data_IF_970036903748
#
_entry.id   IF_970036903748
#
_cell.length_a   1.000
_cell.length_b   1.000
_cell.length_c   1.000
_cell.angle_alpha   90.00
_cell.angle_beta   90.00
_cell.angle_gamma   90.00
#
_symmetry.space_group_name_H-M   'P 1'
#
loop_
_entity.id
_entity.type
_entity.pdbx_description
1 polymer ?
#
# COMPACT_ATOMS: atom_id res chain seq x y z
N UNK A 1 -8.25 -27.30 -4.27
CA UNK A 1 -9.04 -26.05 -4.73
C UNK A 1 -7.81 -25.13 -5.65
N UNK A 2 -9.09 -24.60 -6.58
CA UNK A 2 -8.73 -23.43 -7.15
C UNK A 2 -7.88 -22.16 -6.63
N UNK A 3 -6.63 -21.71 -7.64
CA UNK A 3 -6.34 -20.53 -7.25
C UNK A 3 -6.75 -19.32 -7.86
N UNK A 4 -7.19 -18.39 -7.23
CA UNK A 4 -8.17 -17.40 -7.75
C UNK A 4 -7.03 -15.96 -8.53
N UNK A 5 -7.41 -16.22 -9.78
CA UNK A 5 -6.85 -15.03 -10.52
C UNK A 5 -6.41 -13.92 -9.97
N UNK A 6 -5.26 -13.37 -10.19
CA UNK A 6 -4.46 -11.81 -9.63
C UNK A 6 -3.65 -11.59 -10.78
N UNK A 7 -4.19 -10.31 -11.29
CA UNK A 7 -3.30 -9.12 -12.11
C UNK A 7 -3.42 -7.97 -12.00
N UNK A 8 -2.17 -7.17 -10.97
CA UNK A 8 -2.23 -6.15 -11.28
C UNK A 8 -1.44 -5.50 -12.12
N UNK A 9 -1.53 -4.43 -12.72
CA UNK A 9 -1.31 -3.35 -13.79
C UNK A 9 -0.73 -2.25 -12.77
N UNK A 10 0.33 -1.46 -13.25
CA UNK A 10 0.89 -0.27 -12.79
C UNK A 10 1.55 0.52 -13.66
N UNK A 11 1.05 1.76 -14.03
CA UNK A 11 1.81 2.52 -15.66
C UNK A 11 2.35 3.80 -14.82
N UNK A 12 3.22 4.49 -15.07
CA UNK A 12 3.79 5.49 -14.19
C UNK A 12 5.25 5.77 -14.29
N UNK A 13 5.23 7.10 -14.07
CA UNK A 13 7.15 7.52 -14.38
C UNK A 13 7.89 6.97 -13.35
N UNK A 14 9.09 5.94 -13.34
CA UNK A 14 9.87 5.41 -12.26
C UNK A 14 10.33 6.42 -11.16
N UNK A 15 10.06 6.77 -10.59
CA UNK A 15 10.33 8.11 -9.08
C UNK A 15 11.89 7.29 -8.61
N UNK A 16 11.79 6.69 -8.28
CA UNK A 16 12.89 5.71 -7.27
C UNK A 16 13.12 4.12 -7.59
N UNK A 17 14.03 3.60 -7.00
CA UNK A 17 14.45 2.36 -7.23
C UNK A 17 15.66 1.61 -6.37
N UNK A 18 15.85 1.00 -5.70
CA UNK A 18 16.71 0.58 -4.93
C UNK A 18 16.85 -1.24 -5.09
N UNK A 19 18.33 -1.37 -5.34
CA UNK A 19 18.92 -2.79 -6.06
C UNK A 19 19.66 -2.98 -4.56
N UNK A 20 18.80 -4.69 -4.19
CA UNK A 20 19.87 -5.53 -3.98
C UNK A 20 20.24 -6.69 -4.47
N UNK A 21 21.41 -7.21 -4.17
CA UNK A 21 21.51 -8.65 -4.71
C UNK A 21 22.40 -9.17 -3.22
N UNK A 22 21.71 -10.81 -3.24
CA UNK A 22 21.91 -11.56 -2.49
C UNK A 22 22.10 -12.69 -2.99
N UNK A 23 21.64 -13.95 -1.42
CA UNK A 23 21.95 -15.24 -2.42
C UNK A 23 20.89 -15.91 -1.59
N UNK A 24 20.11 -17.10 -2.28
CA UNK A 24 19.37 -18.22 -1.31
C UNK A 24 19.98 -19.27 -0.45
N UNK A 25 19.29 -19.71 0.03
CA UNK A 25 20.19 -20.46 1.10
C UNK A 25 20.89 -21.68 0.45
N UNK A 26 20.51 -21.98 -0.75
CA UNK A 26 20.82 -22.99 -1.57
C UNK A 26 22.40 -22.84 -2.54
N UNK A 27 23.17 -21.43 -2.21
CA UNK A 27 23.28 -20.79 -3.23
C UNK A 27 23.28 -20.02 -4.66
N UNK A 28 22.20 -20.30 -5.10
CA UNK A 28 21.79 -19.33 -5.76
C UNK A 28 21.63 -17.82 -5.60
N UNK A 29 22.39 -16.73 -6.82
CA UNK A 29 22.46 -15.65 -6.68
C UNK A 29 20.92 -14.86 -7.01
N UNK A 30 20.75 -13.70 -6.37
CA UNK A 30 19.54 -13.13 -6.19
C UNK A 30 19.43 -11.87 -6.44
N UNK A 31 18.26 -11.29 -7.24
CA UNK A 31 18.07 -9.60 -7.02
C UNK A 31 16.70 -9.26 -6.60
N UNK A 32 16.52 -8.40 -6.07
CA UNK A 32 15.58 -7.95 -5.40
C UNK A 32 15.79 -6.58 -6.15
N UNK A 33 14.43 -5.41 -6.65
CA UNK A 33 14.63 -4.35 -7.15
C UNK A 33 13.14 -3.70 -6.65
N UNK A 34 13.23 -2.66 -5.33
CA UNK A 34 12.77 -2.08 -4.59
C UNK A 34 11.82 -0.35 -5.81
N UNK A 35 11.00 -0.60 -6.40
CA UNK A 35 10.92 0.49 -6.84
C UNK A 35 9.81 1.03 -6.05
N UNK A 36 9.66 2.76 -6.92
CA UNK A 36 9.13 3.65 -6.09
C UNK A 36 8.10 4.40 -7.88
N UNK A 37 7.11 4.22 -8.53
CA UNK A 37 6.01 4.43 -9.69
C UNK A 37 5.27 5.40 -8.89
N UNK A 38 5.35 6.71 -9.33
CA UNK A 38 4.66 7.66 -9.81
C UNK A 38 3.64 7.62 -10.91
N UNK A 39 2.16 7.58 -10.78
CA UNK A 39 0.90 7.46 -11.73
C UNK A 39 0.37 8.45 -11.23
N UNK A 40 -0.08 9.61 -12.51
CA UNK A 40 -0.69 10.71 -12.78
C UNK A 40 -2.41 10.43 -13.50
N UNK A 41 -3.32 10.14 -12.38
CA UNK A 41 -4.61 10.07 -13.02
C UNK A 41 -5.82 11.10 -11.80
N UNK A 42 -6.74 11.33 -12.69
CA UNK A 42 -7.55 11.98 -11.65
C UNK A 42 -7.47 13.26 -10.87
N UNK A 43 -6.19 14.26 -11.54
CA UNK A 43 -5.77 15.40 -10.93
C UNK A 43 -4.73 14.83 -9.60
N UNK A 44 -4.47 13.40 -9.16
CA UNK A 44 -3.55 13.11 -8.11
C UNK A 44 -2.46 12.46 -8.40
N UNK A 45 -1.22 12.55 -7.77
CA UNK A 45 -0.14 11.33 -8.01
C UNK A 45 0.34 10.22 -7.33
N UNK A 46 -0.61 9.45 -7.48
CA UNK A 46 -0.27 8.66 -6.82
C UNK A 46 1.14 7.99 -6.50
N UNK A 47 1.76 7.44 -5.89
CA UNK A 47 3.07 6.94 -5.30
C UNK A 47 2.77 5.34 -5.17
N UNK A 48 3.29 4.44 -5.68
CA UNK A 48 3.47 3.21 -5.22
C UNK A 48 4.67 2.37 -5.68
N UNK A 49 4.79 1.79 -4.39
CA UNK A 49 6.12 0.97 -3.64
C UNK A 49 5.42 -0.62 -4.13
N UNK A 50 6.51 -1.11 -5.10
CA UNK A 50 6.96 -2.28 -5.76
C UNK A 50 7.74 -2.72 -5.65
N UNK A 51 7.88 -4.01 -5.24
CA UNK A 51 8.88 -5.54 -5.05
C UNK A 51 8.83 -6.54 -5.96
N UNK A 52 10.27 -6.37 -7.15
CA UNK A 52 10.54 -7.53 -7.91
C UNK A 52 11.45 -8.03 -7.25
N UNK A 53 11.34 -9.59 -7.63
CA UNK A 53 12.05 -10.47 -6.66
C UNK A 53 12.35 -11.30 -8.28
N UNK A 54 14.31 -12.22 -8.32
CA UNK A 54 14.20 -12.84 -9.19
C UNK A 54 15.29 -13.89 -8.53
N UNK A 55 15.72 -15.10 -8.28
CA UNK A 55 16.75 -16.06 -8.17
C UNK A 55 17.81 -16.01 -10.09
N UNK A 56 18.78 -16.08 -10.27
CA UNK A 56 19.13 -16.02 -10.90
C UNK A 56 19.16 -16.95 -12.32
N UNK A 57 18.98 -18.37 -11.56
CA UNK A 57 18.26 -19.33 -12.57
C UNK A 57 17.03 -19.10 -13.21
N UNK A 58 16.47 -17.85 -13.15
CA UNK A 58 15.42 -17.27 -13.81
C UNK A 58 15.63 -16.23 -14.67
N UNK A 59 14.86 -16.35 -15.86
CA UNK A 59 14.68 -15.62 -17.11
C UNK A 59 14.53 -13.78 -16.85
N UNK A 60 13.80 -13.91 -15.62
CA UNK A 60 13.90 -12.44 -15.19
C UNK A 60 14.93 -11.83 -14.65
N UNK A 61 15.82 -12.42 -14.01
CA UNK A 61 17.12 -12.29 -13.60
C UNK A 61 17.09 -10.98 -14.25
N UNK A 62 17.80 -11.36 -15.80
CA UNK A 62 18.51 -10.63 -16.43
C UNK A 62 17.93 -8.96 -16.56
N UNK A 63 16.42 -9.26 -17.15
CA UNK A 63 15.90 -8.39 -17.05
C UNK A 63 15.63 -7.28 -15.87
N UNK A 64 15.93 -7.85 -14.59
CA UNK A 64 16.01 -6.90 -13.43
C UNK A 64 16.94 -6.38 -13.25
N UNK A 65 18.51 -7.10 -13.96
CA UNK A 65 20.22 -6.14 -14.14
C UNK A 65 19.70 -5.12 -14.42
N UNK A 66 18.90 -5.33 -16.18
CA UNK A 66 18.79 -4.56 -17.07
C UNK A 66 17.91 -3.10 -16.41
N UNK A 67 17.05 -3.29 -15.67
CA UNK A 67 16.29 -2.53 -14.62
C UNK A 67 17.14 -1.53 -14.05
N UNK A 68 17.98 -2.78 -12.94
CA UNK A 68 19.14 -2.08 -12.02
C UNK A 68 20.37 -1.01 -12.22
N UNK A 69 21.13 -1.07 -13.73
CA UNK A 69 21.62 -0.68 -14.49
C UNK A 69 21.41 0.47 -15.29
N UNK A 70 20.13 0.27 -16.22
CA UNK A 70 19.97 1.45 -17.39
C UNK A 70 18.53 2.13 -17.04
N UNK A 71 17.53 1.95 -16.03
CA UNK A 71 16.27 2.65 -16.13
C UNK A 71 16.68 3.88 -15.45
N UNK A 72 15.98 4.85 -15.70
CA UNK A 72 16.21 6.38 -15.37
C UNK A 72 15.33 6.60 -14.55
N UNK A 73 15.43 7.01 -13.54
CA UNK A 73 14.79 7.77 -12.12
C UNK A 73 14.48 9.30 -12.13
N UNK A 74 13.06 8.93 -11.39
CA UNK A 74 13.08 10.79 -11.31
C UNK A 74 13.58 11.76 -10.32
N UNK A 75 14.03 10.90 -9.43
CA UNK A 75 15.25 11.45 -7.77
C UNK A 75 16.66 11.26 -8.67
N UNK A 76 17.19 10.59 -9.37
CA UNK A 76 18.69 10.92 -9.76
C UNK A 76 18.90 11.64 -11.67
N UNK A 77 18.10 11.52 -11.74
CA UNK A 77 17.78 12.24 -13.63
C UNK A 77 16.82 13.25 -13.89
N UNK A 78 15.73 13.88 -12.89
CA UNK A 78 14.72 14.33 -13.48
C UNK A 78 13.48 14.22 -13.92
N UNK A 79 12.40 14.74 -13.25
CA UNK A 79 11.54 14.03 -14.26
C UNK A 79 10.75 14.04 -15.39
N UNK A 80 11.38 14.87 -16.50
CA UNK A 80 11.34 14.95 -17.81
C UNK A 80 12.07 13.71 -18.34
N UNK A 81 13.44 13.22 -17.63
CA UNK A 81 14.56 11.83 -18.06
C UNK A 81 14.19 11.09 -17.64
N UNK A 82 13.27 10.65 -17.04
CA UNK A 82 12.81 9.51 -16.04
C UNK A 82 12.21 8.84 -16.52
N UNK A 83 12.52 7.47 -16.63
CA UNK A 83 11.86 6.28 -17.64
C UNK A 83 10.08 6.08 -17.41
N UNK A 84 9.62 5.95 -18.58
CA UNK A 84 8.24 5.65 -18.46
C UNK A 84 8.14 4.05 -17.98
N UNK A 85 7.29 3.50 -17.04
CA UNK A 85 7.45 1.56 -16.99
C UNK A 85 5.78 1.32 -16.65
N UNK A 86 6.33 -0.18 -17.60
CA UNK A 86 4.41 -0.45 -16.98
C UNK A 86 5.09 -1.98 -15.94
N UNK A 87 4.32 -2.17 -15.17
CA UNK A 87 4.30 -3.07 -14.22
C UNK A 87 3.48 -3.86 -14.06
N UNK A 88 3.47 -5.31 -14.17
CA UNK A 88 2.70 -6.46 -14.03
C UNK A 88 2.86 -7.29 -12.79
N UNK A 89 2.03 -7.53 -12.20
CA UNK A 89 2.03 -8.62 -10.89
C UNK A 89 0.70 -8.93 -10.39
N UNK A 90 0.71 -8.90 -8.62
CA UNK A 90 -0.27 -9.60 -8.46
C UNK A 90 -0.33 -8.57 -6.76
N UNK A 91 -1.75 -8.22 -6.65
CA UNK A 91 -1.82 -7.22 -5.52
C UNK A 91 -2.43 -8.37 -4.39
N UNK A 92 -1.81 -8.24 -3.69
CA UNK A 92 -0.80 -9.72 -2.00
C UNK A 92 -1.36 -9.13 -0.88
N UNK A 93 -1.42 -9.82 -0.13
CA UNK A 93 -1.76 -9.01 1.25
C UNK A 93 -0.14 -9.54 1.62
N UNK A 94 0.01 -8.21 2.29
CA UNK A 94 1.07 -8.51 3.31
C UNK A 94 1.28 -8.64 4.85
N UNK A 95 1.29 -8.98 5.46
CA UNK A 95 1.23 -9.11 6.92
C UNK A 95 2.84 -9.07 7.64
N UNK A 96 2.66 -8.36 8.80
CA UNK A 96 3.71 -7.92 9.71
C UNK A 96 3.19 -8.16 11.41
N UNK A 97 4.14 -8.48 12.41
CA UNK A 97 3.81 -8.33 13.89
C UNK A 97 4.78 -6.85 13.87
N UNK A 98 3.95 -5.59 14.40
CA UNK A 98 4.34 -4.54 14.42
C UNK A 98 5.29 -4.78 15.74
N UNK A 99 6.85 -3.97 15.86
CA UNK A 99 7.62 -3.94 16.51
C UNK A 99 6.92 -3.10 17.83
N UNK A 100 5.91 -1.84 17.20
CA UNK A 100 5.70 -0.70 18.12
C UNK A 100 5.04 -1.33 19.17
N UNK A 101 3.45 -2.00 18.44
CA UNK A 101 2.47 -2.04 19.43
C UNK A 101 2.47 -3.41 20.02
N UNK A 102 3.10 -4.37 19.03
CA UNK A 102 3.01 -6.17 19.17
C UNK A 102 1.67 -6.49 18.20
N UNK A 103 1.09 -5.66 17.61
CA UNK A 103 -0.39 -6.23 16.82
C UNK A 103 -0.06 -6.44 15.25
N UNK A 104 -0.74 -7.41 14.78
CA UNK A 104 -0.26 -7.28 13.37
C UNK A 104 -1.47 -6.80 12.55
N UNK A 105 -0.26 -6.22 11.79
CA UNK A 105 -0.96 -5.36 10.72
C UNK A 105 -0.86 -6.03 9.72
N UNK A 106 -1.91 -6.04 8.84
CA UNK A 106 -1.97 -6.17 7.57
C UNK A 106 -2.30 -5.14 6.52
N UNK A 107 -1.86 -5.26 5.39
CA UNK A 107 -1.37 -4.04 4.39
C UNK A 107 -2.00 -4.74 3.18
N UNK A 108 -2.25 -4.18 2.09
CA UNK A 108 -2.73 -4.66 0.28
C UNK A 108 -0.38 -4.28 -0.03
N UNK A 109 -0.18 -5.20 -1.12
CA UNK A 109 1.47 -5.21 -1.06
C UNK A 109 1.25 -5.51 -2.54
N UNK A 110 1.68 -4.29 -3.43
CA UNK A 110 1.80 -4.38 -4.79
C UNK A 110 3.12 -5.24 -5.41
N UNK A 111 3.01 -6.40 -5.85
CA UNK A 111 3.79 -7.57 -6.28
C UNK A 111 4.39 -7.27 -7.50
N UNK A 112 5.32 -6.43 -7.96
CA UNK A 112 5.51 -7.17 -9.23
C UNK A 112 5.92 -8.58 -9.65
N UNK A 113 6.33 -8.85 -11.53
CA UNK A 113 6.37 -10.13 -11.78
C UNK A 113 7.11 -9.39 -13.31
N UNK A 114 7.03 -8.76 -14.12
CA UNK A 114 7.62 -7.78 -15.22
C UNK A 114 7.53 -6.42 -15.10
N UNK A 115 9.01 -5.83 -15.81
CA UNK A 115 8.69 -4.75 -15.70
C UNK A 115 9.47 -4.07 -17.44
N UNK A 116 8.37 -3.37 -18.03
CA UNK A 116 8.60 -3.31 -19.47
C UNK A 116 8.92 -1.33 -19.15
N UNK A 117 9.70 -0.48 -20.37
CA UNK A 117 9.94 1.12 -20.46
C UNK A 117 8.16 0.79 -21.74
N UNK A 118 7.48 1.81 -21.26
CA UNK A 118 6.57 2.47 -22.12
C UNK A 118 7.08 3.37 -22.71
N UNK A 119 7.05 3.37 -24.13
CA UNK A 119 7.42 4.07 -25.29
C UNK A 119 6.52 4.66 -26.09
N UNK A 120 5.04 4.37 -25.57
CA UNK A 120 3.96 4.94 -26.47
C UNK A 120 3.39 5.70 -25.26
N UNK A 121 3.14 7.09 -25.82
CA UNK A 121 2.97 8.34 -25.09
C UNK A 121 1.22 8.04 -24.73
N UNK A 122 0.63 7.03 -25.76
CA UNK A 122 -1.08 7.18 -25.66
C UNK A 122 -1.02 6.48 -24.65
N UNK A 123 -0.77 5.73 -23.96
CA UNK A 123 -0.79 4.88 -22.67
C UNK A 123 -0.90 5.86 -22.14
N UNK A 124 -2.24 5.68 -20.94
CA UNK A 124 -2.59 6.45 -19.85
C UNK A 124 -2.04 5.94 -18.45
N UNK A 125 -1.31 6.69 -17.59
CA UNK A 125 -1.37 6.35 -16.15
C UNK A 125 -2.31 5.55 -15.81
N UNK A 126 -2.50 3.91 -14.67
CA UNK A 126 -3.21 3.58 -14.18
C UNK A 126 -2.60 3.17 -12.91
N UNK A 127 -3.45 2.59 -11.89
CA UNK A 127 -3.55 1.75 -11.01
C UNK A 127 -3.84 0.59 -10.59
N UNK A 128 -4.28 -0.32 -11.34
CA UNK A 128 -5.45 -1.69 -11.58
C UNK A 128 -5.06 -2.71 -11.25
N UNK A 129 -6.06 -3.82 -11.01
CA UNK A 129 -5.93 -4.83 -10.53
C UNK A 129 -7.24 -5.73 -10.88
N UNK A 130 -7.29 -7.20 -12.10
CA UNK A 130 -8.35 -7.71 -12.26
C UNK A 130 -8.02 -9.05 -10.89
N UNK A 131 -8.92 -8.86 -10.22
CA UNK A 131 -8.92 -10.15 -8.84
C UNK A 131 -10.18 -10.92 -8.91
N UNK A 132 -9.93 -11.96 -9.10
CA UNK A 132 -10.84 -13.00 -8.67
C UNK A 132 -11.45 -13.42 -6.96
N UNK A 133 -12.47 -12.89 -6.14
CA UNK A 133 -12.34 -13.15 -4.98
C UNK A 133 -13.71 -13.54 -4.74
N UNK A 134 -14.05 -13.99 -3.41
CA UNK A 134 -15.04 -14.62 -2.74
C UNK A 134 -15.52 -12.74 -2.19
N UNK A 135 -16.56 -12.35 -2.27
CA UNK A 135 -17.57 -11.29 -1.23
C UNK A 135 -17.95 -11.99 0.46
N UNK A 136 -17.60 -11.64 0.77
CA UNK A 136 -17.96 -12.43 2.07
C UNK A 136 -19.44 -10.66 2.58
N UNK A 137 -19.45 -9.84 2.16
CA UNK A 137 -20.28 -8.87 2.58
C UNK A 137 -19.90 -7.51 2.01
N UNK A 138 -20.63 -6.29 2.84
CA UNK A 138 -20.41 -5.02 2.46
C UNK A 138 -21.29 -4.14 3.71
N UNK A 139 -20.89 -3.04 4.01
CA UNK A 139 -21.23 -2.44 5.18
C UNK A 139 -21.50 -0.84 4.16
N UNK A 140 -22.14 0.01 4.19
CA UNK A 140 -22.51 1.30 4.01
C UNK A 140 -21.05 2.14 4.28
N UNK A 141 -20.79 3.10 3.51
CA UNK A 141 -19.74 4.03 3.77
C UNK A 141 -20.27 4.97 4.52
N UNK A 142 -19.70 5.25 5.99
CA UNK A 142 -20.29 6.56 6.14
C UNK A 142 -19.38 7.45 6.77
N UNK A 143 -19.37 8.98 6.24
CA UNK A 143 -18.41 9.48 6.48
C UNK A 143 -18.08 10.84 7.86
N UNK A 144 -16.82 10.78 8.62
CA UNK A 144 -16.47 11.52 9.66
C UNK A 144 -17.34 12.26 10.04
N UNK A 145 -18.91 13.05 9.78
CA UNK A 145 -20.01 13.35 9.79
C UNK A 145 -20.75 13.25 10.26
N UNK A 146 -21.06 11.51 10.28
CA UNK A 146 -21.74 10.36 10.03
C UNK A 146 -22.93 10.72 9.14
N UNK A 147 -23.09 11.08 7.93
CA UNK A 147 -23.52 11.02 6.62
C UNK A 147 -23.29 9.98 6.01
N UNK A 148 -24.17 9.14 5.32
CA UNK A 148 -23.79 8.01 4.16
C UNK A 148 -23.06 8.58 2.91
N UNK A 149 -21.78 8.06 2.54
CA UNK A 149 -21.27 8.46 1.53
C UNK A 149 -21.52 7.72 -0.12
N UNK A 150 -22.93 7.21 -0.04
CA UNK A 150 -23.06 6.07 -0.66
C UNK A 150 -22.17 5.27 -1.66
N UNK A 151 -20.49 5.20 -1.44
CA UNK A 151 -19.95 3.90 -1.30
C UNK A 151 -20.58 2.81 0.10
N UNK A 152 -20.02 1.47 -0.52
CA UNK A 152 -19.88 0.42 0.36
C UNK A 152 -18.44 0.13 0.67
N UNK A 153 -18.60 -0.37 1.59
CA UNK A 153 -16.94 -0.69 2.76
C UNK A 153 -17.30 -2.48 1.75
N UNK A 154 -16.62 -2.98 1.45
CA UNK A 154 -16.80 -4.14 1.19
C UNK A 154 -15.30 -5.32 1.99
N UNK A 155 -15.81 -6.78 2.54
CA UNK A 155 -15.17 -7.47 2.89
C UNK A 155 -14.56 -8.93 1.86
N UNK A 156 -13.41 -8.83 0.90
CA UNK A 156 -13.66 -10.13 0.02
C UNK A 156 -12.13 -10.26 0.47
N UNK A 157 -12.03 -11.85 0.06
CA UNK A 157 -11.14 -12.88 0.22
C UNK A 157 -10.68 -13.54 -1.40
N UNK A 158 -9.29 -13.14 -1.62
CA UNK A 158 -8.44 -14.03 -2.77
C UNK A 158 -7.92 -15.25 -2.18
N UNK A 159 -8.22 -16.81 -3.27
CA UNK A 159 -7.78 -17.75 -2.83
C UNK A 159 -6.28 -17.95 -2.89
N UNK A 160 -5.38 -18.60 -2.65
CA UNK A 160 -3.75 -18.38 -2.82
C UNK A 160 -3.75 -20.08 -3.10
N UNK A 161 -2.38 -20.29 -3.37
CA UNK A 161 -2.14 -21.90 -2.86
C UNK A 161 -2.23 -22.24 -1.55
N UNK A 162 -2.27 -23.70 -1.46
CA UNK A 162 -3.20 -24.29 -0.31
C UNK A 162 -4.02 -23.54 0.57
N UNK A 163 -4.85 -23.43 0.03
CA UNK A 163 -6.40 -22.91 0.35
C UNK A 163 -5.83 -21.39 1.40
N UNK A 164 -4.84 -21.10 1.09
CA UNK A 164 -4.81 -19.95 2.08
C UNK A 164 -5.37 -18.19 1.17
N UNK A 165 -6.10 -17.86 2.45
CA UNK A 165 -6.63 -15.99 1.60
C UNK A 165 -6.03 -15.10 2.14
N UNK A 166 -6.02 -14.22 1.48
CA UNK A 166 -5.54 -12.98 1.23
C UNK A 166 -7.07 -12.13 1.38
N UNK A 167 -6.54 -10.93 2.57
CA UNK A 167 -7.94 -10.39 2.41
C UNK A 167 -7.20 -8.84 1.91
N UNK A 168 -7.68 -8.59 1.24
CA UNK A 168 -7.59 -6.90 0.82
C UNK A 168 -7.98 -5.81 1.72
N UNK A 169 -7.77 -5.35 2.37
CA UNK A 169 -7.91 -4.19 3.21
C UNK A 169 -8.19 -2.53 2.22
N UNK A 170 -9.35 -2.22 2.81
CA UNK A 170 -9.52 -0.87 2.40
C UNK A 170 -10.52 -0.65 1.37
N UNK A 171 -10.95 -1.49 1.13
CA UNK A 171 -11.98 -2.01 -0.22
C UNK A 171 -13.53 -1.68 -0.21
N UNK A 172 -13.21 -0.96 -1.02
CA UNK A 172 -14.75 0.01 -1.25
C UNK A 172 -15.72 -0.16 -2.68
N UNK A 173 -16.93 -0.13 -3.04
CA UNK A 173 -17.35 -0.15 -3.96
C UNK A 173 -17.51 1.46 -4.24
N UNK A 174 -17.63 1.62 -5.17
CA UNK A 174 -17.74 3.31 -5.99
C UNK A 174 -19.08 3.86 -6.04
N UNK A 175 -19.39 5.12 -4.99
CA UNK A 175 -20.70 5.06 -5.26
C UNK A 175 -22.16 4.94 -6.52
N UNK A 176 -21.22 5.41 -7.67
CA UNK A 176 -21.52 5.08 -8.99
C UNK A 176 -22.31 3.97 -9.74
N UNK A 177 -21.22 2.87 -8.95
CA UNK A 177 -21.56 1.06 -9.05
C UNK A 177 -22.04 0.47 -8.20
N UNK A 178 -22.18 1.23 -6.45
CA UNK A 178 -22.82 0.50 -5.64
C UNK A 178 -23.94 0.03 -5.55
N UNK A 179 -25.42 0.30 -6.21
CA UNK A 179 -26.57 -0.38 -6.35
C UNK A 179 -26.43 -1.41 -7.52
N UNK A 180 -25.79 -1.41 -8.52
CA UNK A 180 -25.32 -2.28 -9.39
C UNK A 180 -24.84 -4.09 -8.89
N UNK A 181 -23.82 -3.43 -7.94
CA UNK A 181 -22.58 -4.40 -7.32
C UNK A 181 -23.63 -5.16 -6.20
N UNK A 182 -24.43 -4.11 -5.34
CA UNK A 182 -25.15 -5.18 -3.98
C UNK A 182 -26.26 -5.83 -4.84
N UNK A 183 -26.41 -5.12 -6.12
CA UNK A 183 -27.75 -6.41 -7.05
C UNK A 183 -27.10 -7.81 -7.20
N UNK A 184 -26.05 -8.08 -7.69
CA UNK A 184 -25.23 -8.98 -8.52
C UNK A 184 -24.41 -9.38 -7.51
N UNK A 185 -23.51 -8.94 -6.63
CA UNK A 185 -22.85 -9.95 -5.73
C UNK A 185 -23.32 -9.66 -4.30
N UNK A 186 -24.18 -10.54 -4.16
CA UNK A 186 -24.56 -11.00 -2.64
C UNK A 186 -23.82 -12.15 -1.76
N UNK A 187 -23.51 -11.64 -0.47
CA UNK A 187 -22.54 -12.10 0.47
C UNK A 187 -22.43 -14.03 0.08
N UNK A 188 -21.35 -14.44 0.09
CA UNK A 188 -20.73 -15.61 -0.80
C UNK A 188 -20.72 -15.91 -2.07
N UNK A 189 -20.78 -14.65 -2.69
CA UNK A 189 -20.37 -15.39 -4.39
C UNK A 189 -18.72 -14.94 -4.67
N UNK A 190 -18.77 -15.75 -5.63
CA UNK A 190 -17.63 -15.72 -6.18
C UNK A 190 -17.32 -14.87 -7.36
N UNK A 191 -16.62 -14.08 -7.72
CA UNK A 191 -16.43 -13.41 -8.96
C UNK A 191 -14.71 -12.82 -9.34
N UNK A 192 -15.03 -12.34 -10.81
CA UNK A 192 -13.66 -11.03 -10.84
C UNK A 192 -14.49 -10.05 -10.96
N UNK A 193 -13.86 -9.11 -9.91
CA UNK A 193 -13.94 -7.86 -10.09
C UNK A 193 -12.33 -6.78 -10.22
N UNK A 194 -12.73 -5.76 -10.96
CA UNK A 194 -11.95 -4.97 -11.50
C UNK A 194 -11.23 -3.73 -10.62
N UNK A 195 -10.50 -3.53 -10.41
CA UNK A 195 -9.95 -2.68 -9.07
C UNK A 195 -8.97 -1.42 -9.23
N UNK A 196 -9.32 -0.11 -9.00
CA UNK A 196 -8.63 0.39 -8.84
C UNK A 196 -7.70 0.84 -7.60
N UNK A 197 -6.32 1.57 -7.60
CA UNK A 197 -5.50 1.02 -6.19
C UNK A 197 -5.32 2.64 -6.18
N UNK A 198 -6.20 3.29 -5.05
CA UNK A 198 -5.48 4.57 -4.86
C UNK A 198 -4.39 4.71 -3.78
N UNK A 199 -3.64 5.76 -3.99
CA UNK A 199 -1.84 5.77 -2.94
C UNK A 199 -1.71 7.16 -3.17
N UNK A 200 -2.20 8.40 -2.54
CA UNK A 200 -1.73 9.38 -2.91
C UNK A 200 -1.98 10.23 -1.84
N UNK A 201 -1.21 11.42 -1.56
CA UNK A 201 -1.53 12.59 -0.58
C UNK A 201 -2.71 13.63 -0.80
N UNK A 202 -3.54 13.75 -0.21
CA UNK A 202 -4.59 14.85 0.03
C UNK A 202 -3.72 16.03 0.39
N UNK A 203 -3.58 17.03 0.28
CA UNK A 203 -3.31 18.34 0.66
C UNK A 203 -4.28 18.98 1.27
N UNK A 204 -5.05 19.00 2.44
CA UNK A 204 -6.13 20.28 2.85
C UNK A 204 -5.44 21.39 3.21
N UNK A 205 -5.27 22.15 2.75
CA UNK A 205 -5.15 23.48 3.36
C UNK A 205 -6.03 23.82 4.33
N UNK A 206 -6.11 23.83 5.11
CA UNK A 206 -7.06 24.06 6.44
C UNK A 206 -7.64 25.47 6.57
N UNK A 207 -8.87 25.38 5.56
CA UNK A 207 -9.88 26.01 5.80
C UNK A 207 -10.13 26.38 7.36
N UNK A 208 -9.64 26.17 8.56
CA UNK A 208 -10.02 26.18 9.73
C UNK A 208 -9.46 27.68 9.56
N UNK A 209 -9.92 28.62 9.40
CA UNK A 209 -9.65 30.20 10.13
C UNK A 209 -8.20 30.62 9.25
N UNK A 210 -8.83 31.37 8.79
CA UNK A 210 -8.16 32.86 8.31
C UNK A 210 -7.85 33.57 9.86
N UNK A 211 -7.30 32.79 10.87
CA UNK A 211 -7.00 33.98 11.88
C UNK A 211 -5.35 34.06 11.18
N UNK A 212 -5.41 35.83 11.15
CA UNK A 212 -4.36 36.38 10.18
C UNK A 212 -3.28 35.75 11.01
N UNK A 213 -2.26 35.42 11.03
CA UNK A 213 -0.99 34.51 11.41
C UNK A 213 -0.31 35.92 12.55
N UNK A 214 -0.81 36.21 13.83
CA UNK A 214 -0.70 37.40 14.27
C UNK A 214 1.02 37.57 14.64
N UNK A 215 1.80 37.88 13.65
CA UNK A 215 3.07 37.84 13.93
C UNK A 215 3.45 39.29 14.90
N UNK A 216 4.09 38.34 15.98
CA UNK A 216 4.95 39.35 17.63
C UNK A 216 5.74 40.58 16.52
N UNK A 217 6.75 40.44 15.53
CA UNK A 217 7.07 41.60 15.01
C UNK A 217 7.47 41.00 13.65
N UNK A 218 7.29 42.12 12.61
CA UNK A 218 8.12 41.59 11.23
C UNK A 218 6.81 42.27 10.51
N UNK A 219 7.52 42.03 8.87
CA UNK A 219 6.39 42.14 7.71
C UNK A 219 6.11 40.53 7.59
N UNK A 220 4.77 40.34 6.71
CA UNK A 220 4.13 38.97 6.21
C UNK A 220 5.01 39.24 4.72
N UNK A 221 5.43 37.71 4.34
CA UNK A 221 5.82 37.81 2.95
C UNK A 221 4.91 36.58 2.39
N UNK A 222 4.63 36.68 1.02
CA UNK A 222 4.26 35.90 0.38
C UNK A 222 4.35 34.07 0.27
N UNK A 223 5.19 34.22 0.76
CA UNK A 223 6.60 32.77 0.91
C UNK A 223 6.53 32.07 2.13
N UNK A 224 6.10 33.00 3.42
CA UNK A 224 5.89 32.42 4.40
C UNK A 224 5.61 31.15 4.68
N UNK A 225 5.83 30.14 5.27
CA UNK A 225 5.67 28.92 5.50
C UNK A 225 4.47 29.04 6.38
N UNK A 226 3.48 28.38 6.06
CA UNK A 226 1.84 27.98 6.54
C UNK A 226 1.97 27.19 7.31
N UNK A 227 1.98 27.30 8.61
CA UNK A 227 1.90 25.72 9.35
C UNK A 227 0.71 25.25 9.40
N UNK A 228 0.21 25.35 8.53
CA UNK A 228 -1.44 25.08 8.57
C UNK A 228 -1.83 23.82 7.47
N UNK A 229 -0.95 23.09 6.41
CA UNK A 229 -0.96 22.35 6.12
C UNK A 229 -1.30 20.86 6.60
N UNK A 230 -2.38 20.34 6.32
CA UNK A 230 -3.08 19.22 6.80
C UNK A 230 -2.68 18.33 5.39
N UNK A 231 -1.84 17.00 5.55
CA UNK A 231 -1.45 16.12 4.91
C UNK A 231 -2.40 14.62 5.24
N UNK A 232 -3.31 14.50 4.26
CA UNK A 232 -3.99 12.73 4.46
C UNK A 232 -3.59 12.40 3.51
N UNK A 233 -3.18 10.98 4.52
CA UNK A 233 -3.05 9.63 3.15
C UNK A 233 -4.14 8.93 2.67
N UNK A 234 -3.80 8.87 1.42
CA UNK A 234 -5.11 8.22 1.19
C UNK A 234 -4.82 6.75 0.60
N UNK A 235 -5.18 5.65 1.29
CA UNK A 235 -4.55 4.19 0.84
C UNK A 235 -6.11 3.47 0.68
N UNK A 236 -6.14 3.29 -0.69
CA UNK A 236 -7.64 2.52 -0.98
C UNK A 236 -7.74 1.83 -2.16
N UNK A 237 -8.16 0.70 -2.29
CA UNK A 237 -8.89 0.05 -3.24
C UNK A 237 -10.13 -0.06 -3.81
N UNK A 238 -10.82 0.85 -4.66
CA UNK A 238 -11.98 0.71 -5.47
C UNK A 238 -12.82 0.38 -6.19
N UNK A 239 -13.73 -0.80 -6.39
CA UNK A 239 -14.33 -1.94 -7.05
C UNK A 239 -15.17 -0.55 -8.12
N UNK A 240 -14.38 -1.18 -9.20
CA UNK A 240 -14.75 -0.22 -10.43
C UNK A 240 -15.58 -0.84 -11.64
N UNK A 241 -16.04 -2.46 -11.64
CA UNK A 241 -16.26 -2.86 -12.09
C UNK A 241 -16.31 -4.51 -11.42
N UNK A 242 -16.83 -5.49 -12.40
CA UNK A 242 -16.98 -6.93 -12.53
C UNK A 242 -17.68 -7.88 -13.59
N UNK A 243 -17.15 -9.11 -13.55
CA UNK A 243 -17.96 -10.09 -14.70
C UNK A 243 -19.05 -10.26 -14.19
N UNK A 244 -19.92 -11.05 -14.62
CA UNK A 244 -20.94 -11.52 -14.11
C UNK A 244 -20.98 -12.52 -12.89
N UNK A 245 -21.02 -12.66 -11.80
CA UNK A 245 -20.77 -13.79 -10.69
C UNK A 245 -20.55 -14.92 -11.35
N UNK A 246 -19.77 -16.23 -10.89
CA UNK A 246 -19.26 -17.08 -11.33
C UNK A 246 -20.09 -18.56 -10.11
N UNK A 247 -21.29 -18.93 -11.76
CA UNK A 247 -22.45 -19.82 -10.68
C UNK A 247 -21.76 -21.08 -11.13
N UNK A 248 -20.84 -21.34 -11.67
CA UNK A 248 -20.87 -22.96 -11.70
C UNK A 248 -19.37 -23.54 -11.08
N UNK A 249 -18.21 -22.23 -11.09
CA UNK A 249 -16.80 -22.23 -10.46
C UNK A 249 -16.93 -21.78 -8.78
N UNK A 250 -18.77 -21.37 -8.50
CA UNK A 250 -18.24 -21.11 -7.02
C UNK A 250 -17.73 -21.26 -5.62
N UNK A 251 -16.94 -21.30 -4.90
CA UNK A 251 -16.47 -21.54 -3.44
C UNK A 251 -17.97 -22.22 -2.70
N UNK A 252 -18.00 -23.09 -2.22
CA UNK A 252 -18.97 -23.70 -1.15
C UNK A 252 -19.19 -23.34 0.32
N UNK A 253 -19.87 -22.58 0.55
CA UNK A 253 -19.82 -22.39 2.53
C UNK A 253 -19.22 -23.17 3.19
N UNK A 254 -18.80 -24.57 3.15
CA UNK A 254 -17.93 -25.19 3.73
C UNK A 254 -16.40 -24.94 3.63
N UNK A 255 -16.17 -24.62 2.31
CA UNK A 255 -15.16 -24.18 1.62
C UNK A 255 -14.75 -23.13 2.38
N UNK A 256 -15.35 -22.10 2.14
CA UNK A 256 -15.12 -20.95 3.12
C UNK A 256 -15.32 -20.78 4.04
N UNK A 257 -15.58 -21.93 4.98
CA UNK A 257 -15.61 -21.80 6.70
C UNK A 257 -14.37 -22.39 6.59
N UNK A 258 -13.55 -23.36 6.33
CA UNK A 258 -12.66 -24.13 5.98
C UNK A 258 -11.50 -22.89 6.13
N UNK A 259 -11.27 -22.42 5.25
CA UNK A 259 -10.10 -21.31 4.74
C UNK A 259 -10.35 -20.26 5.70
N UNK A 260 -11.57 -19.88 5.82
CA UNK A 260 -11.51 -18.92 7.48
C UNK A 260 -10.78 -19.12 8.79
N UNK A 261 -11.32 -20.77 8.84
CA UNK A 261 -10.77 -21.55 10.18
C UNK A 261 -8.81 -21.64 10.02
N UNK A 262 -8.18 -21.57 8.79
CA UNK A 262 -6.98 -22.24 8.23
C UNK A 262 -6.22 -20.40 8.27
N UNK A 263 -6.75 -19.76 8.07
CA UNK A 263 -6.83 -18.57 8.09
C UNK A 263 -6.85 -17.92 9.39
N UNK A 264 -7.35 -18.19 10.59
CA UNK A 264 -7.29 -17.58 12.22
C UNK A 264 -5.79 -18.50 12.81
N UNK A 265 -6.16 -19.69 11.99
CA UNK A 265 -4.67 -20.59 13.11
C UNK A 265 -3.48 -19.73 12.40
N UNK A 266 -3.42 -19.47 11.15
CA UNK A 266 -1.91 -19.23 10.55
C UNK A 266 -2.02 -17.39 11.52
N UNK A 267 -2.96 -16.71 11.51
CA UNK A 267 -3.05 -15.09 12.41
C UNK A 267 -2.15 -15.74 13.50
N UNK A 268 -2.71 -16.32 14.54
CA UNK A 268 -2.20 -17.31 15.87
C UNK A 268 -0.91 -17.30 15.88
N UNK A 269 -0.84 -18.60 14.47
CA UNK A 269 0.90 -18.58 14.73
C UNK A 269 1.66 -17.96 14.37
N UNK A 270 1.42 -16.93 14.06
CA UNK A 270 2.28 -15.59 13.13
C UNK A 270 2.32 -15.13 14.64
N UNK A 271 1.31 -14.67 15.29
CA UNK A 271 1.68 -13.57 16.52
C UNK A 271 2.58 -14.31 17.49
N UNK A 272 2.45 -15.88 17.63
CA UNK A 272 2.90 -16.69 18.39
C UNK A 272 4.61 -16.79 18.37
N UNK A 273 4.96 -16.64 17.32
CA UNK A 273 6.25 -16.54 16.73
C UNK A 273 7.67 -15.34 16.72
N UNK A 274 6.78 -14.48 16.79
CA UNK A 274 6.87 -13.06 16.72
C UNK A 274 7.33 -12.41 17.96
N UNK A 275 8.40 -12.26 18.23
CA UNK A 275 9.40 -11.60 19.03
C UNK A 275 8.80 -10.14 19.86
N UNK A 276 8.35 -10.72 21.17
CA UNK A 276 7.82 -9.76 21.66
C UNK A 276 8.16 -8.44 21.87
N UNK A 277 6.88 -6.90 21.61
CA UNK A 277 7.74 -5.78 21.70
C UNK A 277 8.50 -5.73 23.40
N UNK A 278 9.66 -4.91 23.00
CA UNK A 278 10.55 -4.68 24.82
C UNK A 278 9.55 -4.32 25.73
N UNK A 279 9.60 -4.71 26.58
CA UNK A 279 8.69 -4.38 27.81
C UNK A 279 8.65 -2.27 27.73
N UNK A 280 7.26 -2.12 27.37
CA UNK A 280 7.26 -0.16 27.75
C UNK A 280 7.98 0.06 29.09
N UNK A 281 9.46 1.08 29.09
CA UNK A 281 9.85 1.53 30.49
C UNK A 281 8.43 2.06 31.11
N UNK A 282 8.30 1.66 32.70
CA UNK A 282 7.29 1.84 33.45
C UNK A 282 8.01 3.92 33.00
N UNK A 283 6.68 4.39 33.56
CA UNK A 283 6.82 5.77 32.84
C UNK A 283 7.48 6.44 33.67
N UNK A 284 8.76 7.49 33.84
CA UNK A 284 9.27 7.79 35.27
C UNK A 284 8.42 8.77 35.36
N UNK A 285 7.85 8.76 36.60
CA UNK A 285 7.25 9.67 37.44
C UNK A 285 7.93 11.16 37.68
N UNK A 286 7.79 12.02 36.63
CA UNK A 286 8.26 13.40 37.01
C UNK A 286 7.32 13.63 38.04
N UNK A 287 8.56 14.39 39.21
CA UNK A 287 8.48 15.34 39.78
C UNK A 287 9.44 15.29 41.23
N UNK A 288 10.72 16.15 41.07
CA UNK A 288 11.45 16.32 42.09
C UNK A 288 13.37 16.13 42.23
N UNK A 289 14.11 16.29 41.98
CA UNK A 289 15.24 17.18 42.47
C UNK A 289 16.41 17.42 41.46
N UNK A 290 16.73 18.57 41.89
CA UNK A 290 18.26 19.30 41.36
C UNK A 290 18.12 19.27 39.90
N UNK A 291 18.12 20.58 39.45
CA UNK A 291 18.86 20.91 38.35
C UNK A 291 20.28 21.36 38.23
N UNK A 292 20.95 20.38 37.86
CA UNK A 292 22.37 20.97 38.01
C UNK A 292 23.10 20.68 36.57
N UNK A 293 24.11 22.17 36.40
CA UNK A 293 24.38 22.54 35.20
C UNK A 293 26.11 22.53 34.72
N UNK A 294 26.13 21.36 35.14
CA UNK A 294 27.87 21.11 35.25
C UNK A 294 28.05 19.60 34.31
N UNK A 295 27.29 19.49 32.94
CA UNK A 295 27.58 18.96 31.87
C UNK A 295 27.54 19.06 30.79
N UNK A 296 27.52 20.12 30.19
CA UNK A 296 27.57 20.65 28.76
C UNK A 296 28.56 20.54 28.40
N UNK A 297 29.28 19.49 28.32
CA UNK A 297 30.11 18.66 27.12
C UNK A 297 29.84 17.19 26.45
N UNK A 298 28.54 17.07 25.59
CA UNK A 298 28.01 16.39 24.96
C UNK A 298 28.24 16.85 23.47
N UNK A 299 29.16 16.41 22.54
CA UNK A 299 28.87 16.78 21.36
C UNK A 299 27.57 15.78 20.51
N UNK A 300 26.60 16.46 19.97
CA UNK A 300 25.44 15.98 18.87
C UNK A 300 26.15 15.17 17.97
N UNK A 301 25.71 13.93 18.40
CA UNK A 301 25.94 12.60 17.17
C UNK A 301 24.75 12.47 15.86
N UNK A 302 25.46 12.88 15.09
CA UNK A 302 24.78 12.95 13.51
C UNK A 302 23.81 11.92 14.00
N UNK A 303 23.50 10.92 14.21
CA UNK A 303 22.17 10.07 14.80
C UNK A 303 21.09 10.87 15.47
N UNK A 304 20.97 11.79 15.93
CA UNK A 304 20.69 13.01 16.73
C UNK A 304 20.02 14.24 15.93
N UNK A 305 19.96 14.59 14.58
CA UNK A 305 19.10 15.05 13.83
C UNK A 305 18.25 14.36 12.61
N UNK A 306 16.87 14.60 13.21
CA UNK A 306 15.80 14.40 12.12
C UNK A 306 15.42 14.93 10.86
N UNK A 307 15.97 13.88 9.93
CA UNK A 307 16.26 14.54 8.39
C UNK A 307 14.67 14.10 8.22
N UNK A 308 14.29 15.71 7.49
CA UNK A 308 13.24 15.74 6.47
C UNK A 308 13.11 15.23 5.29
#
# INVERSE_FOLDING_TARGET
MRQSTNQLTVIGKLKRKEVKFGTTTNGDNTITVDLVVTSEFENKVHENKIRLWSKESSKLYKGYETVAREYKTEEEHGAECADRVKVTGNLEMNEYVSKTDGELKTLNNLRGVFIERVTNPEVKDEVGAAVECVVLGYVDEVSKTGSPTGRKKVTLYTVGYNNSISELQNVFVGADVAQQFTRLYQPNTTGRLFLKVNNYVEVEEAAQAAQPMTLGFGVTLDNMPSDNVVRNYVNEVVIIGGDVPNVANKYTLEEIAEMKKLRELARQEKMAVSPQPPAQPAAPSGFGNGFDTSDFSGAIEESEIPFF
#
